data_IF_930697199771
#
_entry.id   IF_930697199771
#
_cell.length_a   1.000
_cell.length_b   1.000
_cell.length_c   1.000
_cell.angle_alpha   90.00
_cell.angle_beta   90.00
_cell.angle_gamma   90.00
#
_symmetry.space_group_name_H-M   'P 1'
#
loop_
_entity.id
_entity.type
_entity.pdbx_description
1 polymer ?
#
# COMPACT_ATOMS: atom_id res chain seq x y z
N UNK A 1 -5.78 -21.34 -8.95
CA UNK A 1 -4.45 -21.11 -10.59
C UNK A 1 -4.79 -20.57 -11.56
N UNK A 2 -6.42 -20.28 -11.73
CA UNK A 2 -6.64 -19.00 -12.86
C UNK A 2 -6.86 -17.89 -11.78
N UNK A 3 -7.06 -18.48 -10.70
CA UNK A 3 -7.45 -16.99 -10.18
C UNK A 3 -6.13 -16.34 -9.77
N UNK A 4 -4.92 -16.97 -9.60
CA UNK A 4 -3.68 -15.72 -9.42
C UNK A 4 -3.39 -15.14 -10.74
N UNK A 5 -3.60 -16.47 -11.79
CA UNK A 5 -3.10 -15.61 -13.10
C UNK A 5 -4.44 -14.79 -13.79
N UNK A 6 -5.39 -14.72 -13.72
CA UNK A 6 -6.51 -13.72 -13.86
C UNK A 6 -6.62 -12.60 -12.97
N UNK A 7 -5.64 -12.47 -11.61
CA UNK A 7 -5.22 -11.35 -10.98
C UNK A 7 -4.15 -10.56 -11.59
N UNK A 8 -3.34 -11.34 -12.09
CA UNK A 8 -1.94 -10.93 -12.40
C UNK A 8 -2.55 -10.71 -13.93
N UNK A 9 -3.27 -11.21 -14.58
CA UNK A 9 -3.62 -10.38 -15.97
C UNK A 9 -4.21 -9.09 -16.09
N UNK A 10 -4.83 -8.99 -14.76
CA UNK A 10 -5.27 -7.39 -15.14
C UNK A 10 -4.59 -5.90 -14.69
N UNK A 11 -3.36 -6.70 -14.48
CA UNK A 11 -2.16 -5.74 -14.10
C UNK A 11 -1.31 -5.35 -14.97
N UNK A 12 -1.87 -6.31 -16.92
CA UNK A 12 -0.74 -6.21 -17.40
C UNK A 12 -1.61 -5.87 -19.02
N UNK A 13 -2.17 -4.31 -18.60
CA UNK A 13 -2.22 -3.80 -19.75
C UNK A 13 -1.28 -3.30 -20.92
N UNK A 14 -0.27 -3.15 -20.09
CA UNK A 14 0.95 -2.73 -20.94
C UNK A 14 1.86 -3.50 -20.98
N UNK A 15 2.70 -3.87 -21.85
CA UNK A 15 3.80 -4.75 -21.81
C UNK A 15 5.12 -3.97 -21.10
N UNK A 16 4.98 -2.84 -21.01
CA UNK A 16 6.42 -2.04 -19.83
C UNK A 16 5.56 -0.92 -19.37
N UNK A 17 5.22 -1.17 -18.40
CA UNK A 17 4.85 0.09 -17.84
C UNK A 17 5.75 1.22 -16.78
N UNK A 18 7.03 1.99 -17.31
CA UNK A 18 7.98 2.67 -16.36
C UNK A 18 7.40 3.12 -15.57
N UNK A 19 8.23 3.00 -14.36
CA UNK A 19 8.33 3.70 -13.08
C UNK A 19 7.02 4.81 -12.66
N UNK A 20 7.61 5.80 -13.79
CA UNK A 20 7.00 7.28 -13.69
C UNK A 20 5.89 6.75 -13.98
N UNK A 21 5.17 6.19 -14.54
CA UNK A 21 3.26 5.88 -15.51
C UNK A 21 3.13 5.16 -13.99
N UNK A 22 3.71 4.10 -13.30
CA UNK A 22 3.05 3.37 -11.90
C UNK A 22 2.88 4.34 -11.13
N UNK A 23 3.87 5.57 -10.80
CA UNK A 23 4.14 6.74 -9.91
C UNK A 23 2.20 7.62 -10.08
N UNK A 24 2.46 7.98 -11.59
CA UNK A 24 1.25 8.77 -12.04
C UNK A 24 -0.05 8.22 -12.17
N UNK A 25 -0.13 6.62 -12.47
CA UNK A 25 -1.53 6.37 -12.19
C UNK A 25 -1.79 6.60 -10.37
N UNK A 26 -0.73 6.00 -9.54
CA UNK A 26 -1.06 5.93 -8.09
C UNK A 26 -1.47 7.76 -7.58
N UNK A 27 -1.08 8.30 -8.35
CA UNK A 27 -1.38 10.06 -7.86
C UNK A 27 -2.84 10.17 -7.82
N UNK A 28 -2.97 9.96 -9.64
CA UNK A 28 -4.45 10.18 -10.22
C UNK A 28 -5.54 9.34 -9.35
N UNK A 29 -5.37 7.64 -8.82
CA UNK A 29 -6.22 7.49 -8.71
C UNK A 29 -6.34 7.59 -6.98
N UNK A 30 -5.23 8.58 -6.32
CA UNK A 30 -5.99 8.72 -4.88
C UNK A 30 -6.02 9.93 -4.84
N UNK A 31 -6.47 10.69 -6.35
CA UNK A 31 -6.94 12.06 -6.12
C UNK A 31 -5.77 12.94 -5.59
N UNK A 32 -4.61 12.81 -5.87
CA UNK A 32 -3.09 13.90 -5.50
C UNK A 32 -2.86 13.99 -4.00
N UNK A 33 -3.70 13.38 -3.10
CA UNK A 33 -3.48 13.24 -2.04
C UNK A 33 -2.87 11.79 -1.69
N UNK A 34 -2.20 12.20 -0.27
CA UNK A 34 -1.52 11.23 0.36
C UNK A 34 -3.16 10.38 1.16
N UNK A 35 -3.39 8.47 0.96
CA UNK A 35 -4.41 8.09 1.19
C UNK A 35 -4.49 8.25 2.44
N UNK A 36 -4.30 8.88 3.70
CA UNK A 36 -4.06 8.36 5.09
C UNK A 36 -4.22 10.24 5.59
N UNK A 37 -3.68 11.07 4.56
CA UNK A 37 -3.43 12.47 5.74
C UNK A 37 -4.11 13.75 4.93
N UNK A 38 -4.15 12.68 3.28
CA UNK A 38 -4.65 14.47 3.06
C UNK A 38 -3.89 15.29 2.28
N UNK A 39 -1.92 14.86 2.50
CA UNK A 39 -1.03 15.72 2.24
C UNK A 39 -1.11 15.69 0.62
N UNK A 40 -0.21 16.84 -0.21
CA UNK A 40 -0.76 16.85 -1.69
C UNK A 40 0.22 16.00 -1.88
N UNK A 41 0.16 15.41 -3.26
CA UNK A 41 0.82 14.35 -3.88
C UNK A 41 2.59 14.93 -3.88
N UNK A 42 3.00 16.23 -3.66
CA UNK A 42 4.39 16.74 -3.94
C UNK A 42 5.29 16.34 -2.99
N UNK A 43 4.22 15.97 -1.63
CA UNK A 43 4.91 15.48 -0.44
C UNK A 43 5.04 13.73 -0.50
N UNK A 44 3.74 12.92 -1.32
CA UNK A 44 3.61 11.98 -1.33
C UNK A 44 4.75 11.15 -2.49
N UNK A 45 5.03 9.98 -1.62
CA UNK A 45 5.37 8.45 -2.50
C UNK A 45 4.11 7.32 -2.86
N UNK A 46 4.76 6.75 -4.15
CA UNK A 46 3.62 5.56 -4.58
C UNK A 46 4.30 4.35 -4.17
N UNK A 47 3.62 3.89 -2.95
CA UNK A 47 4.49 2.79 -2.61
C UNK A 47 3.79 1.69 -2.76
N UNK A 48 4.68 0.66 -2.80
CA UNK A 48 3.78 -0.91 -3.25
C UNK A 48 3.58 -1.49 -1.75
N UNK A 49 2.26 -2.12 -2.49
CA UNK A 49 1.52 -3.15 -1.50
C UNK A 49 2.28 -4.09 -0.93
N UNK A 50 2.14 -4.69 -1.94
CA UNK A 50 3.50 -5.98 -1.94
C UNK A 50 4.98 -5.50 -2.53
N UNK A 51 6.01 -5.64 -1.55
CA UNK A 51 6.69 -5.35 -1.76
C UNK A 51 7.77 -5.28 -3.12
N UNK A 52 8.11 -4.24 -3.25
CA UNK A 52 8.98 -3.92 -4.93
C UNK A 52 9.63 -5.67 -5.17
N UNK A 53 10.34 -6.17 -4.12
CA UNK A 53 11.43 -7.12 -4.38
C UNK A 53 10.90 -8.16 -4.02
N UNK A 54 9.14 -8.40 -3.45
CA UNK A 54 8.82 -9.45 -3.79
C UNK A 54 8.08 -9.34 -4.82
N UNK A 55 7.76 -9.07 -5.62
CA UNK A 55 6.37 -9.09 -6.73
C UNK A 55 7.44 -9.76 -8.10
N UNK A 56 6.43 -10.21 -8.60
CA UNK A 56 6.83 -11.07 -10.51
C UNK A 56 6.68 -9.34 -11.29
N UNK A 57 7.45 -9.51 -12.71
CA UNK A 57 7.36 -8.45 -12.82
C UNK A 57 6.06 -7.69 -13.55
N UNK A 58 4.85 -8.39 -13.75
CA UNK A 58 3.72 -8.18 -14.12
C UNK A 58 3.09 -6.98 -12.48
N UNK A 59 3.66 -7.63 -11.71
CA UNK A 59 2.85 -7.01 -10.07
C UNK A 59 3.92 -5.64 -9.62
N UNK A 60 4.86 -5.29 -10.44
CA UNK A 60 5.95 -4.21 -9.75
C UNK A 60 5.04 -3.16 -10.33
N UNK A 61 4.25 -2.92 -11.22
CA UNK A 61 3.55 -1.59 -11.84
C UNK A 61 2.22 -1.59 -11.91
N UNK A 62 1.70 -2.79 -11.46
CA UNK A 62 0.35 -3.05 -11.17
C UNK A 62 -0.43 -1.60 -10.71
N UNK A 63 -1.38 -1.31 -10.88
CA UNK A 63 -1.27 0.52 -10.22
C UNK A 63 -2.62 -0.36 -8.91
N UNK A 64 -3.32 -1.89 -8.94
CA UNK A 64 -3.93 -2.21 -7.76
C UNK A 64 -3.27 -2.83 -6.72
N UNK A 65 -1.56 -2.47 -6.98
CA UNK A 65 -0.50 -2.84 -5.83
C UNK A 65 0.13 -1.56 -5.37
N UNK A 66 -0.18 -0.51 -5.64
CA UNK A 66 -0.12 1.07 -4.86
C UNK A 66 -1.34 1.43 -4.14
N UNK A 67 0.06 2.40 -3.57
CA UNK A 67 -0.75 3.27 -2.82
C UNK A 67 0.11 4.43 -2.28
N UNK A 68 -0.97 5.46 -2.19
CA UNK A 68 -0.15 6.90 -2.43
C UNK A 68 0.15 7.25 -0.88
N UNK A 69 1.10 7.19 -0.49
CA UNK A 69 1.43 8.16 0.90
C UNK A 69 2.01 9.09 1.32
N UNK A 70 2.18 9.72 2.20
CA UNK A 70 3.41 10.92 2.47
C UNK A 70 4.70 10.18 2.26
N UNK A 71 5.62 10.49 2.38
CA UNK A 71 6.76 9.89 2.58
C UNK A 71 7.05 9.78 4.08
N UNK A 72 6.13 10.23 5.57
CA UNK A 72 6.43 9.46 6.57
C UNK A 72 5.72 8.17 6.79
N UNK A 73 4.40 8.31 6.41
CA UNK A 73 3.71 7.26 6.05
C UNK A 73 4.28 5.86 5.31
N UNK A 74 4.79 6.17 4.12
CA UNK A 74 5.63 5.45 3.54
C UNK A 74 6.42 5.03 4.35
N UNK A 75 7.29 5.24 4.96
CA UNK A 75 8.40 4.66 6.13
C UNK A 75 7.84 4.23 7.15
N UNK A 76 6.26 4.35 7.52
CA UNK A 76 6.29 3.38 8.75
C UNK A 76 4.98 2.86 7.81
N UNK A 77 4.87 2.35 6.98
CA UNK A 77 3.99 1.43 5.98
C UNK A 77 5.46 0.28 5.73
N UNK A 78 6.61 0.60 5.25
CA UNK A 78 7.53 -0.46 4.92
C UNK A 78 8.54 -0.91 6.32
N UNK A 79 8.02 -0.56 7.29
CA UNK A 79 8.53 -1.14 8.54
C UNK A 79 7.26 -1.61 9.32
N UNK A 80 6.38 -1.39 8.39
CA UNK A 80 5.47 -2.50 9.25
C UNK A 80 4.84 -2.05 10.73
N UNK A 81 5.24 -0.76 10.49
CA UNK A 81 4.28 -0.39 11.88
C UNK A 81 2.74 -0.53 11.39
N UNK A 82 1.88 -0.40 10.26
CA UNK A 82 0.74 -0.39 10.35
C UNK A 82 0.99 -1.21 9.16
N UNK A 83 -0.53 -1.88 8.94
CA UNK A 83 -0.88 -2.70 7.74
C UNK A 83 -2.68 -2.26 7.15
N UNK A 84 -2.89 -2.89 6.51
CA UNK A 84 -4.59 -2.68 5.50
C UNK A 84 -5.23 -3.74 5.68
N UNK A 85 -5.97 -3.96 6.62
CA UNK A 85 -6.90 -5.20 6.04
C UNK A 85 -7.38 -5.56 5.59
N UNK A 86 -7.28 -7.06 4.72
CA UNK A 86 -7.51 -7.26 3.13
C UNK A 86 -8.90 -7.37 3.21
N UNK A 87 -10.00 -7.58 4.52
CA UNK A 87 -11.13 -8.23 4.65
C UNK A 87 -12.01 -6.44 4.28
N UNK A 88 -11.47 -5.94 5.57
CA UNK A 88 -12.45 -4.20 5.83
C UNK A 88 -12.01 -3.22 4.58
N UNK A 89 -10.44 -3.37 4.26
CA UNK A 89 -9.40 -2.43 3.56
C UNK A 89 -9.93 -1.06 4.72
N UNK A 90 -9.58 -1.76 5.99
CA UNK A 90 -8.94 -0.68 7.08
C UNK A 90 -7.67 -0.81 7.87
N UNK A 91 -6.96 0.41 7.74
CA UNK A 91 -5.54 1.01 8.45
C UNK A 91 -5.44 -0.05 9.61
N UNK A 92 -4.73 -0.79 10.36
CA UNK A 92 -4.57 -1.70 11.31
C UNK A 92 -2.76 -1.02 11.64
N UNK A 93 -3.01 -0.64 13.03
CA UNK A 93 -1.43 -0.23 13.60
C UNK A 93 -1.14 -1.46 14.28
N UNK A 94 0.30 -1.78 14.07
CA UNK A 94 0.74 -3.11 14.71
C UNK A 94 1.93 -2.49 15.63
N UNK A 95 0.70 -2.07 16.78
CA UNK A 95 1.82 -1.85 18.11
C UNK A 95 3.05 -2.62 18.65
N UNK A 96 2.55 -4.26 18.48
CA UNK A 96 4.05 -4.67 18.80
C UNK A 96 5.09 -4.34 17.94
N UNK A 97 5.16 -4.21 16.87
CA UNK A 97 6.09 -3.68 15.80
C UNK A 97 7.06 -2.64 15.86
N UNK A 98 5.86 -1.30 17.07
CA UNK A 98 6.97 -0.25 17.15
C UNK A 98 7.15 -0.78 18.31
N UNK A 99 7.05 -1.02 19.37
CA UNK A 99 7.50 -1.49 20.51
C UNK A 99 8.68 -1.84 20.51
N UNK A 100 8.60 -3.05 19.67
CA UNK A 100 9.85 -3.87 19.51
C UNK A 100 11.17 -2.54 18.78
N UNK A 101 10.91 -1.86 18.23
CA UNK A 101 11.26 -0.68 17.91
C UNK A 101 12.33 0.48 18.87
N UNK A 102 11.55 0.33 19.64
CA UNK A 102 11.32 0.94 21.07
C UNK A 102 10.99 2.10 20.67
N UNK A 103 10.36 2.34 19.83
CA UNK A 103 9.77 3.88 19.76
C UNK A 103 8.37 3.78 20.12
N UNK A 104 8.12 5.16 20.60
CA UNK A 104 6.86 5.93 21.67
C UNK A 104 6.16 5.97 20.21
N UNK A 105 5.01 5.29 20.48
CA UNK A 105 3.68 5.53 19.03
C UNK A 105 3.95 7.25 19.74
N UNK A 106 3.20 7.70 20.24
CA UNK A 106 2.76 8.77 20.40
C UNK A 106 3.90 10.29 19.81
N UNK A 107 4.89 9.70 19.46
CA UNK A 107 6.23 10.73 18.67
C UNK A 107 5.96 9.95 17.02
N UNK A 108 5.37 9.16 16.69
CA UNK A 108 5.22 8.91 14.90
C UNK A 108 3.89 8.92 14.35
N UNK A 109 2.99 9.77 15.08
CA UNK A 109 1.63 10.33 15.03
C UNK A 109 0.52 9.23 14.51
N UNK A 110 0.64 8.09 14.39
CA UNK A 110 -0.46 6.63 13.93
C UNK A 110 -1.49 6.61 14.63
N UNK A 111 -1.45 7.10 15.38
CA UNK A 111 -2.95 6.66 15.94
C UNK A 111 -4.55 7.10 15.52
N UNK A 112 -3.89 8.67 14.98
CA UNK A 112 -5.28 8.79 14.34
C UNK A 112 -5.36 7.94 12.98
N UNK A 113 -4.70 7.19 12.31
CA UNK A 113 -5.09 6.52 11.13
C UNK A 113 -5.66 5.10 11.40
N UNK A 114 -5.76 5.37 12.33
CA UNK A 114 -5.86 3.31 12.96
C UNK A 114 -7.78 3.47 12.26
N UNK A 115 -8.11 2.21 11.97
CA UNK A 115 -9.18 2.15 11.62
C UNK A 115 -9.70 3.13 10.37
N UNK A 116 -8.74 3.50 9.54
CA UNK A 116 -9.60 4.53 8.61
C UNK A 116 -9.75 3.42 7.18
N UNK A 117 -11.02 3.97 6.96
CA UNK A 117 -11.30 2.88 5.38
C UNK A 117 -10.64 3.55 4.33
N UNK A 118 -9.74 2.69 3.35
CA UNK A 118 -9.22 3.19 1.68
C UNK A 118 -10.16 2.72 0.68
N UNK A 119 -11.00 3.74 0.82
CA UNK A 119 -12.02 3.09 -0.34
C UNK A 119 -11.17 2.67 -1.63
N UNK A 120 -10.00 3.07 -2.17
CA UNK A 120 -8.75 2.80 -3.41
C UNK A 120 -8.44 1.35 -3.52
N UNK A 121 -8.38 0.88 -2.50
CA UNK A 121 -7.91 -0.20 -1.92
C UNK A 121 -9.52 -1.61 -1.82
N UNK A 122 -10.62 -0.74 -2.40
CA UNK A 122 -11.50 -2.18 -1.96
C UNK A 122 -12.14 -2.46 -2.91
N UNK A 123 -11.05 -3.27 -3.72
CA UNK A 123 -10.80 -4.11 -4.54
C UNK A 123 -10.31 -5.50 -5.15
N UNK A 124 -11.20 -6.51 -5.60
CA UNK A 124 -10.51 -8.24 -5.56
C UNK A 124 -8.79 -7.93 -5.44
N UNK A 125 -8.37 -7.15 -6.56
CA UNK A 125 -6.27 -6.89 -7.35
C UNK A 125 -6.21 -6.47 -5.92
N UNK A 126 -6.72 -5.35 -5.53
CA UNK A 126 -6.13 -4.82 -4.26
C UNK A 126 -5.93 -5.26 -3.10
N UNK A 127 -7.01 -6.21 -2.84
CA UNK A 127 -7.07 -7.17 -1.32
C UNK A 127 -6.48 -8.93 -2.23
N UNK A 128 -5.87 -8.75 -2.85
CA UNK A 128 -5.12 -9.88 -3.39
C UNK A 128 -3.72 -9.70 -2.49
N UNK A 129 -3.07 -8.09 -3.20
CA UNK A 129 -1.73 -7.90 -2.63
C UNK A 129 -1.91 -7.64 -1.43
N UNK A 130 -2.85 -6.92 -0.59
CA UNK A 130 -2.93 -6.81 1.17
C UNK A 130 -2.46 -8.20 2.03
N UNK A 131 -3.70 -8.97 0.83
CA UNK A 131 -3.16 -11.01 1.71
C UNK A 131 -2.01 -11.13 1.17
N UNK A 132 -1.35 -11.11 0.59
CA UNK A 132 0.20 -11.57 0.28
C UNK A 132 0.94 -10.66 1.39
N UNK A 133 1.10 -9.61 1.15
CA UNK A 133 1.79 -8.91 2.20
C UNK A 133 1.21 -9.21 3.47
N UNK A 134 0.38 -9.08 4.17
CA UNK A 134 -0.37 -9.55 5.29
C UNK A 134 -0.01 -10.91 6.00
N UNK A 135 0.27 -12.35 4.77
CA UNK A 135 0.72 -13.22 5.00
C UNK A 135 2.29 -13.37 5.68
N UNK A 136 2.85 -12.08 5.36
CA UNK A 136 4.50 -12.33 5.74
C UNK A 136 4.93 -11.23 6.71
N UNK A 137 3.67 -10.45 7.67
CA UNK A 137 3.65 -9.65 8.56
C UNK A 137 3.55 -10.94 9.87
N UNK A 138 4.60 -10.72 10.74
CA UNK A 138 4.37 -11.98 12.11
C UNK A 138 3.87 -10.92 12.77
#
# INVERSE_FOLDING_TARGET
>A
LNLNLNKSSHCVTENRIPGSKFRNNIISRFNNKCALTNINSTLCEAAHILPYNKCGYLEKYCENNGILLSANMHKAFDKNFFTIDENTCKVKILFNNISNANININNIELESINNMYIKQLDNEQSKYFLQQRNNKIE
#
